data_IF_095015024445
#
_entry.id   IF_095015024445
#
_cell.length_a   1.000
_cell.length_b   1.000
_cell.length_c   1.000
_cell.angle_alpha   90.00
_cell.angle_beta   90.00
_cell.angle_gamma   90.00
#
_symmetry.space_group_name_H-M   'P 1'
#
loop_
_entity.id
_entity.type
_entity.pdbx_description
1 polymer ?
#
# COMPACT_ATOMS: atom_id res chain seq x y z
N UNK A 1 -23.40 28.34 -55.67
CA UNK A 1 -23.21 28.87 -53.68
C UNK A 1 -21.90 27.28 -53.40
N UNK A 2 -21.25 27.76 -53.31
CA UNK A 2 -19.90 26.99 -53.63
C UNK A 2 -19.48 25.92 -52.14
N UNK A 3 -19.75 24.81 -51.79
CA UNK A 3 -19.53 24.81 -50.70
C UNK A 3 -17.84 24.07 -50.08
N UNK A 4 -17.15 25.32 -50.11
CA UNK A 4 -15.61 24.40 -50.17
C UNK A 4 -14.87 25.36 -48.78
N UNK A 5 -15.69 25.41 -47.55
CA UNK A 5 -15.19 25.96 -46.06
C UNK A 5 -14.63 24.53 -44.77
N UNK A 6 -15.41 23.83 -45.32
CA UNK A 6 -15.13 22.28 -44.51
C UNK A 6 -14.01 21.32 -44.81
N UNK A 7 -13.10 21.77 -45.52
CA UNK A 7 -11.67 20.24 -45.79
C UNK A 7 -10.60 21.43 -45.47
N UNK A 8 -10.61 22.32 -45.25
CA UNK A 8 -9.14 22.97 -44.30
C UNK A 8 -9.11 23.07 -43.06
N UNK A 9 -9.96 23.17 -42.20
CA UNK A 9 -9.56 22.82 -40.43
C UNK A 9 -9.18 20.94 -40.54
N UNK A 10 -9.71 20.29 -41.00
CA UNK A 10 -9.06 19.04 -41.03
C UNK A 10 -7.72 18.23 -41.61
N UNK A 11 -7.60 19.24 -42.08
CA UNK A 11 -6.09 19.40 -42.86
C UNK A 11 -4.84 19.72 -41.93
N UNK A 12 -5.22 20.69 -41.62
CA UNK A 12 -4.85 21.63 -40.33
C UNK A 12 -4.51 20.73 -38.91
N UNK A 13 -5.17 19.96 -38.86
CA UNK A 13 -5.58 18.99 -37.34
C UNK A 13 -4.36 17.86 -37.89
N UNK A 14 -4.47 17.14 -38.83
CA UNK A 14 -3.76 16.18 -39.45
C UNK A 14 -2.20 16.28 -39.63
N UNK A 15 -2.34 17.70 -39.87
CA UNK A 15 -0.37 18.00 -40.50
C UNK A 15 -0.30 18.65 -39.02
N UNK A 16 -0.34 19.02 -38.02
CA UNK A 16 -0.45 19.67 -36.23
C UNK A 16 -0.27 18.33 -35.32
N UNK A 17 -0.89 17.04 -36.10
CA UNK A 17 -0.65 15.77 -35.13
C UNK A 17 0.74 15.00 -36.14
N UNK A 18 1.14 15.28 -37.25
CA UNK A 18 1.84 14.84 -37.58
C UNK A 18 3.02 15.37 -37.39
N UNK A 19 3.37 16.61 -37.16
CA UNK A 19 3.85 17.57 -36.99
C UNK A 19 4.89 17.43 -35.07
N UNK A 20 4.06 16.86 -34.31
CA UNK A 20 3.98 16.27 -32.79
C UNK A 20 4.64 15.46 -33.41
N UNK A 21 4.35 14.16 -33.99
CA UNK A 21 4.94 12.92 -34.23
C UNK A 21 6.41 12.94 -34.68
N UNK A 22 6.81 14.14 -35.06
CA UNK A 22 7.86 14.07 -36.33
C UNK A 22 8.10 13.60 -37.02
N UNK A 23 6.97 13.51 -37.82
CA UNK A 23 7.06 12.80 -39.21
C UNK A 23 7.14 13.44 -40.36
N UNK A 24 8.65 13.56 -40.84
CA UNK A 24 8.86 14.23 -42.08
C UNK A 24 7.91 14.46 -43.13
N UNK A 25 6.86 15.08 -43.47
CA UNK A 25 6.35 14.77 -44.92
C UNK A 25 6.73 15.88 -45.88
N UNK A 26 7.70 16.29 -46.25
CA UNK A 26 8.67 17.08 -46.91
C UNK A 26 7.21 18.67 -47.36
N UNK A 27 6.62 18.91 -46.34
CA UNK A 27 6.11 20.46 -47.02
C UNK A 27 6.37 21.16 -45.88
N UNK A 28 7.28 22.46 -46.51
CA UNK A 28 7.63 23.51 -46.03
C UNK A 28 6.46 23.95 -44.43
N UNK A 29 7.31 24.05 -43.13
CA UNK A 29 7.02 23.84 -41.92
C UNK A 29 6.75 25.67 -41.64
N UNK A 30 5.77 25.81 -41.46
CA UNK A 30 4.93 27.18 -41.76
C UNK A 30 5.06 27.98 -39.89
N UNK A 31 5.15 26.95 -38.99
CA UNK A 31 5.07 28.14 -37.78
C UNK A 31 6.80 28.11 -37.01
N UNK A 32 7.57 27.56 -37.11
CA UNK A 32 8.99 27.79 -36.80
C UNK A 32 9.89 27.65 -38.08
N UNK A 33 10.39 29.18 -37.93
CA UNK A 33 11.45 29.13 -38.40
C UNK A 33 12.02 30.62 -38.04
N UNK A 34 13.01 30.91 -37.60
CA UNK A 34 13.89 31.87 -37.19
C UNK A 34 15.09 30.88 -36.46
N UNK A 35 16.37 31.37 -37.21
CA UNK A 35 17.59 31.01 -36.52
C UNK A 35 18.27 29.92 -36.98
N UNK A 36 18.96 29.91 -38.45
CA UNK A 36 19.39 28.53 -39.19
C UNK A 36 20.73 28.37 -38.71
N UNK A 37 21.27 26.95 -38.55
CA UNK A 37 22.31 26.40 -38.85
C UNK A 37 22.45 24.73 -38.84
N UNK A 38 22.85 24.10 -39.94
CA UNK A 38 22.69 23.08 -40.05
C UNK A 38 23.47 22.32 -38.34
N UNK A 39 22.66 21.22 -38.24
CA UNK A 39 23.30 20.56 -36.70
C UNK A 39 23.33 19.10 -36.93
N UNK A 40 23.41 18.48 -37.65
CA UNK A 40 23.38 16.83 -38.03
C UNK A 40 24.89 16.35 -37.26
N UNK A 41 25.93 17.01 -37.51
CA UNK A 41 27.22 16.88 -36.78
C UNK A 41 27.27 16.88 -35.28
N UNK A 42 26.68 18.06 -34.69
CA UNK A 42 27.04 18.24 -33.75
C UNK A 42 26.00 17.99 -32.39
N UNK A 43 24.63 17.64 -32.82
CA UNK A 43 23.85 17.28 -32.61
C UNK A 43 23.87 15.96 -31.52
N UNK A 44 24.47 15.00 -32.11
CA UNK A 44 24.90 13.56 -31.34
C UNK A 44 26.17 14.26 -30.61
N UNK A 45 27.01 14.46 -31.01
CA UNK A 45 27.84 14.63 -29.63
C UNK A 45 27.38 15.44 -28.92
N UNK A 46 26.54 16.55 -28.85
CA UNK A 46 26.03 16.94 -27.20
C UNK A 46 24.81 15.98 -26.94
N UNK A 47 24.31 15.63 -28.08
CA UNK A 47 23.29 14.25 -27.33
C UNK A 47 24.22 13.26 -26.65
N UNK A 48 25.27 12.55 -27.01
CA UNK A 48 25.93 11.26 -26.41
C UNK A 48 26.15 12.01 -24.61
N UNK A 49 27.03 13.58 -24.55
CA UNK A 49 27.20 13.92 -23.52
C UNK A 49 25.99 14.61 -22.60
N UNK A 50 24.76 14.43 -23.68
CA UNK A 50 23.68 14.55 -22.34
C UNK A 50 23.02 13.75 -22.03
N UNK A 51 23.15 12.25 -22.38
CA UNK A 51 22.98 11.15 -22.12
C UNK A 51 24.50 10.19 -21.29
N UNK A 52 25.38 11.05 -21.28
CA UNK A 52 26.30 10.33 -20.63
C UNK A 52 26.40 11.65 -19.35
N UNK A 53 25.50 12.34 -19.48
CA UNK A 53 25.26 13.50 -18.21
C UNK A 53 24.09 12.82 -17.81
N UNK A 54 23.37 12.28 -18.16
CA UNK A 54 21.96 12.02 -17.71
C UNK A 54 21.89 10.66 -17.03
N UNK A 55 22.93 9.75 -16.58
CA UNK A 55 23.45 8.70 -15.75
C UNK A 55 23.20 9.45 -14.32
N UNK A 56 22.43 8.90 -13.29
CA UNK A 56 22.00 9.46 -12.05
C UNK A 56 22.65 9.06 -11.34
N UNK A 57 23.15 9.22 -10.25
CA UNK A 57 24.35 9.26 -9.29
C UNK A 57 24.64 7.88 -9.06
N UNK A 58 23.22 7.09 -8.61
CA UNK A 58 22.53 5.45 -8.30
C UNK A 58 23.08 4.69 -9.51
N UNK A 59 22.52 5.28 -11.03
CA UNK A 59 22.78 4.56 -12.28
C UNK A 59 24.44 4.15 -12.51
N UNK A 60 25.23 5.14 -11.99
CA UNK A 60 27.05 4.78 -11.72
C UNK A 60 27.26 4.21 -10.99
N UNK A 61 26.84 4.06 -9.82
CA UNK A 61 27.08 3.31 -8.53
C UNK A 61 27.14 1.94 -9.20
N UNK A 62 25.49 1.55 -9.44
CA UNK A 62 25.37 -0.10 -9.78
C UNK A 62 25.73 -0.60 -11.07
N UNK A 63 26.52 0.67 -11.87
CA UNK A 63 27.28 -0.27 -13.32
C UNK A 63 28.72 -0.25 -12.80
N UNK A 64 29.19 0.74 -11.76
CA UNK A 64 30.52 0.75 -11.41
C UNK A 64 31.47 -0.52 -10.37
N UNK A 65 29.72 -0.93 -9.42
CA UNK A 65 30.19 -1.72 -8.19
C UNK A 65 28.96 -3.01 -7.94
N UNK A 66 29.94 -4.19 -8.44
CA UNK A 66 29.12 -5.13 -8.62
C UNK A 66 28.66 -5.93 -6.85
N UNK A 67 29.63 -5.54 -6.00
CA UNK A 67 29.16 -5.54 -4.77
C UNK A 67 27.46 -4.56 -4.37
N UNK A 68 28.26 -3.71 -4.53
CA UNK A 68 26.81 -2.49 -4.04
C UNK A 68 25.81 -2.53 -4.79
N UNK A 69 25.81 -3.04 -6.12
CA UNK A 69 24.92 -3.15 -6.58
C UNK A 69 23.52 -4.62 -5.97
N UNK A 70 24.61 -5.60 -5.90
CA UNK A 70 23.70 -6.79 -5.26
C UNK A 70 23.08 -6.24 -3.76
N UNK A 71 24.08 -5.76 -2.66
CA UNK A 71 23.56 -5.66 -1.78
C UNK A 71 22.16 -4.22 -2.10
N UNK A 72 22.46 -3.33 -3.08
CA UNK A 72 21.47 -2.74 -2.99
C UNK A 72 19.83 -3.31 -3.67
N UNK A 73 20.15 -3.81 -4.61
CA UNK A 73 18.85 -5.13 -5.08
C UNK A 73 18.23 -6.04 -3.90
N UNK A 74 19.08 -6.39 -3.04
CA UNK A 74 18.66 -6.76 -1.79
C UNK A 74 17.92 -6.31 -0.96
N UNK A 75 18.69 -5.20 -0.54
CA UNK A 75 18.36 -4.39 0.34
C UNK A 75 16.39 -3.59 0.06
N UNK A 76 16.56 -3.04 -1.43
CA UNK A 76 15.17 -3.07 -1.89
C UNK A 76 14.08 -3.87 -2.19
N UNK A 77 14.56 -4.97 -2.32
CA UNK A 77 14.13 -6.38 -2.44
C UNK A 77 12.92 -6.27 -0.97
N UNK A 78 13.83 -6.59 -0.26
CA UNK A 78 12.93 -6.70 1.37
C UNK A 78 12.38 -5.19 2.12
N UNK A 79 12.96 -4.25 1.61
CA UNK A 79 11.90 -3.46 2.23
C UNK A 79 10.64 -3.50 1.51
N UNK A 80 10.27 -3.61 -0.10
CA UNK A 80 9.32 -4.32 -0.72
C UNK A 80 8.64 -5.54 -0.58
N UNK A 81 9.29 -6.39 -0.40
CA UNK A 81 8.68 -7.52 0.88
C UNK A 81 8.11 -7.29 1.80
N UNK A 82 8.54 -6.63 2.54
CA UNK A 82 8.02 -6.16 4.24
C UNK A 82 7.30 -4.84 4.30
N UNK A 83 7.03 -4.40 3.32
CA UNK A 83 5.76 -3.47 2.88
C UNK A 83 4.45 -3.95 2.42
N UNK A 84 4.58 -5.02 1.94
CA UNK A 84 3.43 -6.32 1.55
C UNK A 84 3.54 -7.08 2.32
N UNK A 85 3.83 -7.00 3.70
CA UNK A 85 4.16 -7.83 4.21
C UNK A 85 2.66 -7.21 5.29
N UNK A 86 3.31 -6.23 5.84
CA UNK A 86 2.99 -4.82 6.74
C UNK A 86 1.64 -4.67 6.42
N UNK A 87 1.48 -4.18 4.59
CA UNK A 87 -0.03 -4.05 4.20
C UNK A 87 -0.47 -4.72 4.39
N UNK A 88 -0.78 -6.05 4.23
CA UNK A 88 -1.76 -7.65 4.44
C UNK A 88 -2.06 -7.76 6.19
N UNK A 89 -0.63 -7.30 6.36
CA UNK A 89 -1.40 -7.66 7.97
C UNK A 89 -2.38 -6.10 8.56
N UNK A 90 -1.76 -4.97 7.98
CA UNK A 90 -2.43 -3.84 8.69
C UNK A 90 -4.21 -4.34 8.34
N UNK A 91 -4.37 -4.56 6.80
CA UNK A 91 -6.05 -5.00 6.70
C UNK A 91 -6.32 -6.00 7.55
N UNK A 92 -5.63 -6.83 7.64
CA UNK A 92 -6.02 -8.21 8.57
C UNK A 92 -6.66 -7.27 10.32
N UNK A 93 -5.55 -6.55 10.51
CA UNK A 93 -5.47 -6.22 11.83
C UNK A 93 -6.76 -4.88 12.10
N UNK A 94 -7.16 -3.97 11.05
CA UNK A 94 -8.10 -3.41 10.65
C UNK A 94 -9.46 -3.78 10.67
N UNK A 95 -9.60 -5.19 10.10
CA UNK A 95 -10.69 -5.94 9.95
C UNK A 95 -11.22 -6.68 10.98
N UNK A 96 -10.27 -7.03 11.84
CA UNK A 96 -10.05 -7.61 13.44
C UNK A 96 -10.32 -6.62 14.58
N UNK A 97 -9.74 -5.25 14.06
CA UNK A 97 -10.53 -4.34 15.27
C UNK A 97 -11.74 -3.58 14.92
N UNK A 98 -12.17 -3.81 14.00
CA UNK A 98 -14.07 -3.30 13.51
C UNK A 98 -14.54 -4.57 13.68
N UNK A 99 -14.02 -5.36 13.90
CA UNK A 99 -15.00 -7.05 14.50
C UNK A 99 -15.15 -6.78 15.78
N UNK A 100 -14.09 -6.94 16.42
CA UNK A 100 -14.17 -6.56 17.81
C UNK A 100 -14.52 -5.39 18.43
N UNK A 101 -14.67 -4.42 18.11
CA UNK A 101 -15.56 -3.02 18.19
C UNK A 101 -17.00 -3.35 17.78
N UNK A 102 -17.49 -3.84 16.75
CA UNK A 102 -19.00 -4.19 16.53
C UNK A 102 -18.85 -5.37 17.95
N UNK A 103 -18.51 -5.98 18.17
CA UNK A 103 -18.75 -7.21 19.28
C UNK A 103 -19.28 -6.29 20.79
N UNK A 104 -18.02 -5.44 21.09
CA UNK A 104 -18.45 -4.36 22.15
C UNK A 104 -19.61 -3.76 21.94
N UNK A 105 -20.49 -3.52 20.84
CA UNK A 105 -21.13 -2.48 20.66
C UNK A 105 -22.22 -3.45 20.97
N UNK A 106 -22.51 -4.79 20.13
CA UNK A 106 -23.84 -5.40 20.27
C UNK A 106 -24.00 -6.10 21.76
N UNK A 107 -22.92 -5.66 22.57
CA UNK A 107 -22.90 -6.49 24.35
C UNK A 107 -23.21 -5.22 24.74
N UNK A 108 -23.13 -3.73 24.32
CA UNK A 108 -23.69 -2.59 25.42
C UNK A 108 -25.12 -2.35 25.10
N UNK A 109 -25.48 -2.93 23.58
CA UNK A 109 -26.45 -3.09 23.39
C UNK A 109 -27.65 -3.74 24.18
N UNK A 110 -27.43 -5.00 24.62
CA UNK A 110 -27.91 -6.25 24.77
C UNK A 110 -27.95 -5.90 26.30
N UNK A 111 -26.68 -5.26 27.06
CA UNK A 111 -26.51 -5.12 28.32
C UNK A 111 -27.77 -4.51 28.89
N UNK A 112 -27.83 -4.44 30.14
CA UNK A 112 -28.83 -4.08 31.50
C UNK A 112 -28.90 -2.75 31.30
N UNK A 113 -29.81 -1.66 31.20
CA UNK A 113 -29.75 -0.26 31.35
C UNK A 113 -30.41 0.53 33.06
N UNK A 114 -30.01 0.96 33.61
CA UNK A 114 -29.98 2.16 34.96
C UNK A 114 -31.86 3.22 34.30
N UNK A 115 -32.41 3.65 35.03
CA UNK A 115 -33.41 4.51 34.34
C UNK A 115 -32.74 5.11 33.90
N UNK A 116 -31.85 6.04 34.27
CA UNK A 116 -31.32 7.35 33.86
C UNK A 116 -30.44 6.92 32.28
N UNK A 117 -30.39 5.77 31.51
CA UNK A 117 -29.63 5.15 30.40
C UNK A 117 -28.14 4.03 30.94
N UNK A 118 -28.14 4.48 32.19
CA UNK A 118 -26.51 3.76 32.12
C UNK A 118 -26.37 2.53 32.28
N UNK A 119 -25.25 1.89 31.07
CA UNK A 119 -25.27 0.60 31.15
C UNK A 119 -24.79 -0.19 31.92
N UNK A 120 -24.76 -1.23 32.23
CA UNK A 120 -24.98 -2.18 33.25
C UNK A 120 -24.58 -4.00 32.87
N UNK A 121 -23.51 -4.26 33.62
CA UNK A 121 -23.12 -5.32 33.39
C UNK A 121 -23.34 -6.34 34.81
N UNK A 122 -23.84 -7.73 34.58
CA UNK A 122 -23.73 -7.96 35.72
C UNK A 122 -22.86 -9.25 35.63
N UNK A 123 -21.71 -9.40 36.96
CA UNK A 123 -20.31 -10.51 36.81
C UNK A 123 -21.57 -12.09 36.51
N UNK A 124 -20.41 -12.85 36.39
CA UNK A 124 -20.92 -14.06 36.28
C UNK A 124 -20.64 -14.70 37.58
N UNK A 125 -19.44 -14.26 38.24
CA UNK A 125 -18.39 -15.07 39.19
C UNK A 125 -19.10 -14.23 40.32
N UNK A 126 -19.10 -13.17 40.82
CA UNK A 126 -19.66 -12.44 42.15
C UNK A 126 -21.01 -12.25 42.34
N UNK A 127 -22.03 -12.64 41.07
CA UNK A 127 -23.37 -11.95 40.54
C UNK A 127 -23.07 -10.10 41.03
N UNK A 128 -22.17 -9.38 41.40
CA UNK A 128 -22.53 -8.05 41.58
C UNK A 128 -22.53 -7.15 40.13
N UNK A 129 -22.95 -6.26 40.22
CA UNK A 129 -23.21 -5.42 38.82
C UNK A 129 -22.11 -4.18 38.98
N UNK A 130 -21.52 -4.20 37.67
CA UNK A 130 -20.41 -3.17 37.23
C UNK A 130 -20.94 -2.24 36.05
N UNK A 131 -20.57 -1.21 36.30
CA UNK A 131 -20.82 0.10 34.56
C UNK A 131 -20.11 -0.07 33.83
N UNK A 132 -20.31 0.20 33.14
CA UNK A 132 -19.03 0.38 31.57
C UNK A 132 -17.53 0.65 32.13
N UNK A 133 -18.02 1.44 32.82
CA UNK A 133 -16.34 2.36 33.19
C UNK A 133 -16.09 1.08 34.75
N UNK A 134 -16.20 0.18 34.43
CA UNK A 134 -15.55 -1.05 35.90
C UNK A 134 -15.98 -0.31 37.25
N UNK A 135 -16.78 0.37 37.77
CA UNK A 135 -17.67 0.87 38.54
C UNK A 135 -18.66 -0.03 39.50
N UNK A 136 -18.21 -1.06 40.37
CA UNK A 136 -19.44 -1.81 41.44
C UNK A 136 -20.55 -0.84 41.44
N UNK A 137 -21.67 -1.18 41.23
CA UNK A 137 -22.93 -0.49 41.59
C UNK A 137 -23.42 -0.36 43.06
N UNK A 138 -24.22 0.35 43.86
CA UNK A 138 -24.31 0.22 45.70
C UNK A 138 -25.55 -0.48 45.59
N UNK A 139 -25.48 -1.42 46.92
CA UNK A 139 -26.15 -1.92 47.23
C UNK A 139 -27.42 -1.41 47.20
N UNK A 140 -28.55 -1.58 46.38
CA UNK A 140 -29.83 -1.04 46.22
C UNK A 140 -30.28 -0.64 44.60
N UNK A 141 -29.29 0.14 43.99
CA UNK A 141 -29.78 0.55 42.65
C UNK A 141 -29.45 -1.03 41.59
N UNK A 142 -29.77 -1.87 41.95
CA UNK A 142 -29.32 -3.26 41.58
C UNK A 142 -31.14 -3.64 40.70
N UNK A 143 -31.86 -2.97 41.85
CA UNK A 143 -33.58 -3.33 41.48
C UNK A 143 -33.90 -2.97 40.79
N UNK A 144 -33.47 -2.12 40.39
CA UNK A 144 -33.80 -0.71 39.07
C UNK A 144 -33.37 -1.03 38.17
N UNK A 145 -32.36 -2.09 37.59
CA UNK A 145 -31.98 -2.12 36.59
C UNK A 145 -32.86 -3.32 35.64
N UNK A 146 -33.07 -2.59 34.35
CA UNK A 146 -33.95 -3.42 33.23
C UNK A 146 -32.70 -4.61 32.77
N UNK A 147 -32.83 -5.61 32.79
CA UNK A 147 -32.26 -6.60 32.47
C UNK A 147 -32.92 -7.04 31.11
N UNK A 148 -32.16 -7.53 29.59
CA UNK A 148 -32.67 -8.50 28.63
C UNK A 148 -32.48 -9.64 28.92
N UNK A 149 -32.90 -10.29 27.94
CA UNK A 149 -32.66 -11.88 28.56
C UNK A 149 -31.20 -12.76 27.96
N UNK A 150 -30.62 -12.07 27.07
CA UNK A 150 -29.90 -12.32 26.82
C UNK A 150 -27.98 -11.18 26.78
N UNK A 151 -28.34 -10.57 27.81
CA UNK A 151 -27.10 -9.99 28.77
C UNK A 151 -25.98 -10.57 28.99
N UNK A 152 -24.94 -9.99 28.08
CA UNK A 152 -23.71 -10.02 28.85
C UNK A 152 -23.40 -10.10 30.03
N UNK A 153 -21.93 -10.97 30.59
CA UNK A 153 -21.76 -10.69 31.64
C UNK A 153 -20.89 -9.37 31.61
N UNK A 154 -20.14 -8.92 32.64
CA UNK A 154 -19.29 -8.05 32.86
C UNK A 154 -18.26 -8.97 32.45
N UNK A 155 -17.36 -9.72 32.15
CA UNK A 155 -16.50 -10.70 32.28
C UNK A 155 -15.90 -10.61 30.66
N UNK A 156 -17.32 -11.09 30.51
CA UNK A 156 -17.63 -11.09 29.00
C UNK A 156 -17.00 -9.89 28.10
N UNK A 157 -17.47 -9.04 28.56
CA UNK A 157 -17.61 -7.35 28.33
C UNK A 157 -16.19 -6.84 28.39
N UNK A 158 -15.43 -7.03 29.17
CA UNK A 158 -14.09 -6.24 30.05
C UNK A 158 -13.22 -7.06 29.18
N UNK A 159 -12.91 -8.43 28.77
CA UNK A 159 -12.25 -9.29 27.55
C UNK A 159 -12.33 -8.39 26.31
N UNK A 160 -13.58 -8.50 26.05
CA UNK A 160 -14.19 -7.63 24.41
C UNK A 160 -13.55 -6.48 24.47
N UNK A 161 -13.32 -5.84 25.37
CA UNK A 161 -12.79 -4.50 25.48
C UNK A 161 -11.01 -4.42 25.46
N UNK A 162 -10.63 -5.18 25.89
CA UNK A 162 -8.95 -5.57 26.27
C UNK A 162 -9.24 -6.12 24.80
N UNK A 163 -9.50 -7.19 24.18
CA UNK A 163 -9.64 -7.39 22.57
C UNK A 163 -9.40 -6.18 21.22
N UNK A 164 -10.61 -5.39 21.95
CA UNK A 164 -10.36 -4.12 20.85
C UNK A 164 -9.14 -3.27 21.03
N UNK A 165 -9.01 -3.10 22.58
CA UNK A 165 -7.65 -2.32 22.57
C UNK A 165 -6.54 -2.84 22.10
N UNK A 166 -6.34 -3.87 22.37
CA UNK A 166 -4.98 -4.75 21.74
C UNK A 166 -4.93 -4.84 19.90
N UNK A 167 -6.30 -5.17 19.53
CA UNK A 167 -6.49 -5.31 18.03
C UNK A 167 -6.00 -3.48 17.75
N UNK A 168 -6.64 -2.34 17.93
CA UNK A 168 -6.72 -1.42 17.73
C UNK A 168 -5.55 -0.66 17.73
N UNK A 169 -4.02 -1.46 19.22
CA UNK A 169 -2.96 -1.42 19.29
C UNK A 169 -2.19 -1.44 18.20
N UNK A 170 -2.43 -2.68 18.08
CA UNK A 170 -1.96 -3.75 16.51
C UNK A 170 -1.79 -2.86 15.52
N UNK A 171 -3.17 -1.83 15.27
CA UNK A 171 -3.08 -1.33 14.05
C UNK A 171 -2.20 -0.10 14.18
N UNK A 172 -1.84 0.67 15.15
CA UNK A 172 -1.23 1.80 15.29
C UNK A 172 0.45 1.31 15.74
N UNK A 173 0.77 0.26 15.77
CA UNK A 173 2.22 -0.49 15.71
C UNK A 173 2.79 -0.27 14.13
N UNK A 174 1.48 -0.99 13.48
CA UNK A 174 1.73 -1.54 12.20
C UNK A 174 1.99 0.20 11.16
N UNK A 175 1.04 1.06 11.70
CA UNK A 175 1.35 1.98 10.97
C UNK A 175 2.24 3.18 11.14
N UNK A 176 2.67 2.82 12.54
CA UNK A 176 4.26 3.75 13.28
C UNK A 176 5.04 3.08 12.55
N UNK A 177 5.69 1.68 12.67
CA UNK A 177 6.41 0.86 11.79
C UNK A 177 5.97 1.56 10.08
N UNK A 178 5.59 1.72 9.28
CA UNK A 178 5.11 1.99 7.98
C UNK A 178 5.71 3.19 8.24
N UNK A 179 5.65 4.04 8.72
CA UNK A 179 5.65 5.56 8.63
C UNK A 179 6.96 5.71 9.20
N UNK A 180 7.78 5.44 10.48
CA UNK A 180 8.95 5.94 10.92
C UNK A 180 9.71 5.03 10.71
N UNK A 181 10.27 3.85 9.89
CA UNK A 181 10.74 2.45 9.46
C UNK A 181 10.70 2.87 7.65
N UNK A 182 9.80 1.79 7.45
CA UNK A 182 9.62 1.38 5.67
C UNK A 182 9.35 2.75 4.82
N UNK A 183 8.74 3.50 5.09
CA UNK A 183 8.86 5.07 4.41
C UNK A 183 10.13 5.54 4.72
N UNK A 184 10.71 5.99 5.27
CA UNK A 184 12.16 6.75 5.14
C UNK A 184 13.41 6.08 4.22
N UNK A 185 13.09 4.82 4.37
CA UNK A 185 13.90 3.68 3.91
C UNK A 185 13.54 3.49 2.52
N UNK A 186 12.20 3.25 2.15
CA UNK A 186 11.90 3.66 0.58
C UNK A 186 12.54 4.66 0.40
N UNK A 187 11.99 6.37 0.53
CA UNK A 187 12.51 7.30 0.04
C UNK A 187 14.16 7.71 0.14
N UNK A 188 14.63 6.64 0.67
CA UNK A 188 16.57 6.71 0.51
C UNK A 188 16.59 6.21 -0.56
N UNK A 189 16.27 4.64 -0.32
CA UNK A 189 16.32 3.98 -1.91
C UNK A 189 16.01 4.70 -3.14
N UNK A 190 14.95 5.79 -3.20
CA UNK A 190 14.24 6.37 -4.52
C UNK A 190 15.42 7.32 -4.90
N UNK A 191 16.65 7.85 -3.57
CA UNK A 191 16.66 9.11 -3.97
C UNK A 191 17.83 8.37 -5.05
N UNK A 192 17.66 9.31 -6.36
CA UNK A 192 18.45 8.48 -7.54
C UNK A 192 20.09 9.81 -7.90
N UNK A 193 19.85 11.00 -6.77
CA UNK A 193 20.91 11.70 -7.20
C UNK A 193 21.59 11.67 -5.75
N UNK A 194 21.31 11.31 -4.06
CA UNK A 194 21.98 10.70 -3.54
C UNK A 194 22.02 9.21 -3.18
N UNK A 195 22.25 8.33 -3.68
CA UNK A 195 21.94 7.24 -3.29
C UNK A 195 22.93 6.69 -2.21
N UNK A 196 22.03 6.15 -1.36
CA UNK A 196 22.63 5.39 0.02
C UNK A 196 24.37 4.99 -0.32
N UNK A 197 24.86 4.76 1.23
CA UNK A 197 26.34 4.50 1.16
C UNK A 197 26.14 2.92 0.99
N UNK A 198 27.11 1.96 1.29
CA UNK A 198 27.08 0.19 1.73
C UNK A 198 26.51 0.42 2.94
N UNK A 199 27.14 0.81 4.11
CA UNK A 199 27.00 1.39 5.68
C UNK A 199 25.28 1.68 6.07
N UNK A 200 25.03 2.81 5.03
CA UNK A 200 23.64 3.05 5.36
C UNK A 200 22.62 2.41 4.57
N UNK A 201 22.71 1.46 3.64
CA UNK A 201 22.40 0.04 3.23
C UNK A 201 22.20 -1.00 3.99
N UNK A 202 23.39 -0.93 5.10
CA UNK A 202 23.52 -2.05 5.89
C UNK A 202 22.35 -1.62 7.08
N UNK A 203 22.98 -0.98 7.71
CA UNK A 203 21.84 -0.19 8.13
C UNK A 203 20.22 0.46 7.98
N UNK A 204 20.06 0.31 7.14
CA UNK A 204 18.37 0.52 6.55
C UNK A 204 17.96 -1.16 6.99
N UNK A 205 18.53 -2.08 6.15
CA UNK A 205 18.41 -3.66 6.39
C UNK A 205 18.50 -4.15 7.40
N UNK A 206 19.33 -3.52 8.51
CA UNK A 206 19.14 -3.93 10.34
C UNK A 206 18.20 -3.29 10.40
N UNK A 207 17.91 -1.99 10.46
CA UNK A 207 16.68 -1.48 11.09
C UNK A 207 15.35 -2.24 10.52
N UNK A 208 15.00 -2.78 9.03
CA UNK A 208 13.91 -2.56 9.12
C UNK A 208 13.74 -4.15 9.41
N UNK A 209 14.66 -4.89 10.12
CA UNK A 209 14.45 -6.58 10.40
C UNK A 209 14.05 -6.15 12.09
N UNK A 210 15.28 -5.22 12.80
CA UNK A 210 15.03 -5.34 14.30
C UNK A 210 13.80 -4.25 14.83
N UNK A 211 13.69 -3.51 14.13
CA UNK A 211 12.38 -2.52 14.47
C UNK A 211 10.99 -2.86 13.72
N UNK A 212 11.04 -3.90 13.72
CA UNK A 212 9.39 -4.72 12.88
C UNK A 212 8.83 -4.79 14.05
N UNK A 213 7.56 -4.61 14.39
CA UNK A 213 6.86 -4.79 15.59
C UNK A 213 6.52 -6.53 15.92
N UNK A 214 6.77 -7.04 17.00
CA UNK A 214 6.23 -8.02 17.37
C UNK A 214 5.00 -9.29 16.73
N UNK A 215 5.17 -10.14 15.89
CA UNK A 215 4.61 -11.19 15.29
C UNK A 215 4.03 -11.01 14.32
N UNK A 216 5.19 -9.60 13.53
CA UNK A 216 5.56 -9.73 12.07
C UNK A 216 5.99 -10.34 11.54
N UNK A 217 5.68 -10.98 10.65
CA UNK A 217 6.37 -12.30 10.17
C UNK A 217 7.36 -11.65 9.43
N UNK A 218 8.30 -11.13 9.22
CA UNK A 218 9.47 -10.49 8.17
C UNK A 218 10.41 -11.33 7.87
N UNK A 219 10.76 -12.81 8.36
CA UNK A 219 11.40 -13.74 7.62
C UNK A 219 10.86 -14.91 6.49
N UNK A 220 9.67 -14.70 6.38
CA UNK A 220 8.63 -15.49 5.52
C UNK A 220 9.86 -15.07 4.31
N UNK A 221 10.04 -16.02 3.47
CA UNK A 221 10.70 -16.20 1.69
C UNK A 221 8.97 -15.65 1.31
N UNK A 222 9.02 -14.76 0.04
CA UNK A 222 7.93 -14.54 -0.22
C UNK A 222 6.88 -15.70 -0.92
N UNK A 223 5.88 -16.11 -0.17
CA UNK A 223 5.34 -16.99 -0.72
C UNK A 223 5.53 -17.19 -2.32
N UNK A 224 6.72 -18.21 -2.61
CA UNK A 224 6.57 -18.84 -3.93
C UNK A 224 4.90 -18.64 -4.32
N UNK A 225 4.78 -17.59 -5.14
CA UNK A 225 3.55 -18.02 -5.56
C UNK A 225 3.62 -19.44 -6.89
N UNK A 226 2.70 -20.18 -6.23
CA UNK A 226 2.71 -21.23 -6.87
C UNK A 226 2.08 -21.29 -7.56
N UNK A 227 2.78 -21.08 -8.91
CA UNK A 227 2.64 -20.38 -10.64
C UNK A 227 1.42 -21.40 -10.76
N UNK A 228 0.24 -21.54 -10.98
CA UNK A 228 -0.78 -22.19 -11.05
C UNK A 228 -0.16 -22.78 -12.05
N UNK A 229 -0.13 -24.62 -11.95
CA UNK A 229 0.44 -25.40 -12.93
C UNK A 229 -0.39 -25.12 -14.29
N UNK A 230 0.31 -24.41 -15.12
CA UNK A 230 0.24 -23.90 -16.19
C UNK A 230 -0.82 -25.05 -17.19
N UNK A 231 -1.78 -25.52 -17.25
CA UNK A 231 -2.43 -26.73 -17.66
C UNK A 231 -2.15 -26.97 -19.03
N UNK A 232 -1.74 -27.74 -19.55
CA UNK A 232 -1.54 -27.93 -21.04
C UNK A 232 -2.60 -27.58 -22.02
N UNK A 233 -2.72 -26.28 -22.69
CA UNK A 233 -3.78 -26.42 -23.61
C UNK A 233 -4.06 -27.77 -24.57
N UNK A 234 -5.51 -28.22 -23.90
CA UNK A 234 -5.75 -29.36 -24.96
C UNK A 234 -6.18 -29.14 -26.17
N UNK A 235 -5.02 -29.00 -27.10
CA UNK A 235 -4.82 -29.08 -28.49
C UNK A 235 -6.53 -29.96 -29.33
N UNK A 236 -7.22 -29.42 -29.32
CA UNK A 236 -8.27 -29.37 -30.39
C UNK A 236 -8.31 -30.57 -31.47
N UNK A 237 -8.39 -31.95 -31.46
CA UNK A 237 -8.17 -32.37 -32.46
C UNK A 237 -9.65 -32.41 -33.67
N UNK A 238 -9.20 -31.74 -34.79
CA UNK A 238 -10.36 -31.70 -35.24
C UNK A 238 -10.87 -32.91 -36.12
N UNK A 239 -12.34 -33.49 -35.67
CA UNK A 239 -12.91 -34.47 -36.43
C UNK A 239 -12.82 -34.30 -38.26
N UNK A 240 -12.62 -35.16 -38.69
CA UNK A 240 -12.57 -35.38 -39.95
C UNK A 240 -14.16 -36.07 -40.56
N UNK A 241 -14.86 -34.74 -41.09
CA UNK A 241 -16.12 -35.45 -41.82
C UNK A 241 -15.62 -36.54 -42.91
N UNK A 242 -16.71 -37.11 -42.74
CA UNK A 242 -16.66 -39.16 -43.65
C UNK A 242 -17.55 -38.59 -44.78
N UNK A 243 -17.11 -38.82 -46.12
CA UNK A 243 -17.83 -38.84 -47.15
C UNK A 243 -18.75 -40.24 -47.34
#
# INVERSE_FOLDING_TARGET
MSNSGKNETGRLFDDLQREIAGLDVGRQTRFFVDGGSDPDGSKREKSDRAVTRALTALERLLSQDAEYAQLYHEVRDDVARIEMVVTNELMAAQGKAMAEAATVFDMRNRAGTLPDGTVVFRSAETGEVFTEDGKALAAGDEEDVTWKKDSPSWEDYSAAVDRTDAAQQRVRDLQTYQAEVLQPARDKLEDQDNPPTEQELEDIKRDIFERAPDGLNVSAEPPVAELADSSPIPTSTVAKPSV
#
